data_IF_986622637152
#
_entry.id   IF_986622637152
#
_cell.length_a   1.000
_cell.length_b   1.000
_cell.length_c   1.000
_cell.angle_alpha   90.00
_cell.angle_beta   90.00
_cell.angle_gamma   90.00
#
_symmetry.space_group_name_H-M   'P 1'
#
loop_
_entity.id
_entity.type
_entity.pdbx_description
1 polymer ?
#
# COMPACT_ATOMS: atom_id res chain seq x y z
N UNK A 1 6.60 5.94 8.49
CA UNK A 1 6.26 6.75 7.53
C UNK A 1 4.85 6.91 7.88
N UNK A 2 4.44 8.57 7.99
CA UNK A 2 3.10 9.05 8.65
C UNK A 2 1.85 8.68 8.16
N UNK A 3 1.19 8.28 8.69
CA UNK A 3 0.04 7.46 8.51
C UNK A 3 -0.99 8.54 8.58
N UNK A 4 -2.32 8.94 7.61
CA UNK A 4 -3.69 9.61 8.03
C UNK A 4 -4.21 8.40 9.13
N UNK A 5 -4.70 9.59 10.19
CA UNK A 5 -5.87 8.64 11.14
C UNK A 5 -6.90 9.26 10.94
N UNK A 6 -7.94 8.84 9.69
CA UNK A 6 -8.92 9.31 9.43
C UNK A 6 -10.15 8.48 9.87
N UNK A 7 -11.45 9.08 10.60
CA UNK A 7 -12.68 8.62 10.93
C UNK A 7 -13.24 7.21 9.79
N UNK A 8 -13.14 6.00 9.94
CA UNK A 8 -13.81 5.12 9.21
C UNK A 8 -15.31 5.47 8.80
N UNK A 9 -15.69 5.86 10.19
CA UNK A 9 -17.58 6.42 10.19
C UNK A 9 -17.45 7.53 9.27
N UNK A 10 -16.55 8.07 8.51
CA UNK A 10 -16.54 9.57 7.53
C UNK A 10 -17.13 8.99 6.59
N UNK A 11 -17.99 9.25 5.62
CA UNK A 11 -18.92 9.12 4.50
C UNK A 11 -18.05 8.77 3.54
N UNK A 12 -16.75 10.05 3.18
CA UNK A 12 -15.70 10.05 2.24
C UNK A 12 -14.93 9.23 2.39
N UNK A 13 -14.56 8.44 3.62
CA UNK A 13 -13.30 7.60 4.25
C UNK A 13 -12.81 7.08 2.84
N UNK A 14 -13.57 5.92 2.46
CA UNK A 14 -13.30 5.48 1.67
C UNK A 14 -12.85 5.06 0.28
N UNK A 15 -13.76 6.62 -0.10
CA UNK A 15 -13.88 7.26 -1.84
C UNK A 15 -12.64 8.14 -1.59
N UNK A 16 -12.20 8.96 -0.89
CA UNK A 16 -10.56 9.31 -0.49
C UNK A 16 -9.12 8.24 -0.13
N UNK A 17 -9.67 7.21 0.02
CA UNK A 17 -8.42 6.44 0.05
C UNK A 17 -7.96 5.53 -1.34
N UNK A 18 -9.71 5.17 -2.09
CA UNK A 18 -9.71 4.95 -3.58
C UNK A 18 -8.88 6.18 -4.15
N UNK A 19 -8.94 6.97 -3.98
CA UNK A 19 -8.22 8.15 -5.03
C UNK A 19 -6.81 8.66 -4.63
N UNK A 20 -6.61 8.54 -3.57
CA UNK A 20 -5.19 8.49 -3.08
C UNK A 20 -4.68 7.22 -3.37
N UNK A 21 -5.02 6.45 -3.43
CA UNK A 21 -4.33 5.06 -4.10
C UNK A 21 -3.72 5.12 -5.23
N UNK A 22 -5.36 5.34 -6.47
CA UNK A 22 -4.94 5.84 -7.61
C UNK A 22 -4.21 7.04 -8.23
N UNK A 23 -4.41 7.94 -7.49
CA UNK A 23 -2.70 9.15 -7.47
C UNK A 23 -1.40 8.37 -6.79
N UNK A 24 -1.57 7.22 -6.19
CA UNK A 24 -0.24 6.54 -6.03
C UNK A 24 0.31 5.66 -6.82
N UNK A 25 -0.66 5.05 -7.37
CA UNK A 25 -0.02 4.04 -8.18
C UNK A 25 -0.71 4.09 -9.64
N UNK A 26 -0.23 4.21 -10.78
CA UNK A 26 -0.85 4.29 -11.68
C UNK A 26 -0.18 3.11 -12.60
N UNK A 27 -1.19 2.36 -13.29
CA UNK A 27 -0.88 1.02 -13.64
C UNK A 27 -0.23 1.16 -15.17
N UNK A 28 0.32 0.07 -15.70
CA UNK A 28 0.85 -0.31 -16.91
C UNK A 28 -0.69 -0.08 -17.43
N UNK A 29 -0.40 0.76 -18.84
CA UNK A 29 -1.47 0.49 -19.96
C UNK A 29 -2.14 -0.92 -20.83
N UNK A 30 -1.11 -1.50 -21.16
CA UNK A 30 -1.00 -2.44 -21.37
C UNK A 30 -1.34 -4.05 -21.35
N UNK A 31 -1.18 -4.01 -19.74
CA UNK A 31 -1.75 -4.91 -18.80
C UNK A 31 -2.61 -4.34 -18.23
N UNK A 32 -3.36 -3.58 -18.37
CA UNK A 32 -4.47 -2.98 -18.07
C UNK A 32 -5.44 -3.06 -19.21
N UNK A 33 -4.98 -2.61 -20.03
CA UNK A 33 -5.97 -3.01 -21.11
C UNK A 33 -6.33 -4.59 -21.57
N UNK A 34 -5.37 -5.57 -21.10
CA UNK A 34 -5.56 -7.02 -21.33
C UNK A 34 -6.58 -7.30 -20.10
N UNK A 35 -6.16 -6.78 -19.29
CA UNK A 35 -7.20 -7.48 -18.27
C UNK A 35 -8.40 -7.02 -18.47
N UNK A 36 -8.55 -5.73 -19.06
CA UNK A 36 -10.50 -5.21 -19.46
C UNK A 36 -10.87 -6.12 -20.67
N UNK A 37 -9.95 -6.43 -21.34
CA UNK A 37 -10.29 -7.43 -21.98
C UNK A 37 -10.87 -8.53 -22.27
N UNK A 38 -10.08 -9.16 -21.29
CA UNK A 38 -10.34 -10.37 -20.02
C UNK A 38 -12.13 -9.90 -19.57
N UNK A 39 -11.86 -9.24 -18.88
CA UNK A 39 -13.39 -8.77 -18.25
C UNK A 39 -14.14 -8.32 -18.95
N UNK A 40 -14.11 -7.93 -19.86
CA UNK A 40 -15.15 -8.17 -20.94
C UNK A 40 -15.64 -9.38 -21.29
N UNK A 41 -15.06 -10.41 -21.50
CA UNK A 41 -15.53 -11.61 -21.83
C UNK A 41 -16.17 -12.41 -20.41
N UNK A 42 -16.36 -12.12 -19.27
CA UNK A 42 -16.87 -12.67 -18.24
C UNK A 42 -17.60 -11.18 -17.90
N UNK A 43 -17.97 -10.92 -18.64
CA UNK A 43 -19.48 -9.42 -18.10
C UNK A 43 -18.78 -8.34 -17.48
N UNK A 44 -17.86 -7.81 -16.80
CA UNK A 44 -17.63 -7.55 -15.76
C UNK A 44 -16.77 -6.15 -16.05
N UNK A 45 -16.68 -5.21 -15.49
CA UNK A 45 -15.51 -3.66 -15.53
C UNK A 45 -14.46 -3.86 -14.17
N UNK A 46 -13.18 -2.94 -15.04
CA UNK A 46 -12.24 -2.90 -14.32
C UNK A 46 -12.51 -2.43 -12.72
N UNK A 47 -13.48 -1.72 -12.56
CA UNK A 47 -13.74 -0.93 -11.13
C UNK A 47 -14.62 -1.66 -10.17
N UNK A 48 -15.46 -2.69 -10.93
CA UNK A 48 -16.38 -3.32 -10.25
C UNK A 48 -15.24 -4.66 -9.73
N UNK A 49 -14.22 -4.91 -10.48
CA UNK A 49 -13.31 -5.75 -10.05
C UNK A 49 -12.26 -5.46 -9.58
N UNK A 50 -11.83 -3.73 -9.38
CA UNK A 50 -10.99 -3.70 -8.26
C UNK A 50 -11.80 -3.38 -7.20
N UNK A 51 -13.16 -3.27 -6.79
CA UNK A 51 -13.71 -3.28 -5.92
C UNK A 51 -14.11 -4.37 -5.05
N UNK A 52 -14.13 -5.43 -5.83
CA UNK A 52 -14.48 -7.20 -5.14
C UNK A 52 -13.12 -8.03 -5.06
N UNK A 53 -12.21 -7.78 -5.78
CA UNK A 53 -11.33 -8.39 -6.14
C UNK A 53 -10.18 -7.34 -6.84
N UNK A 54 -9.45 -6.87 -5.64
CA UNK A 54 -8.34 -6.26 -6.12
C UNK A 54 -6.85 -6.94 -6.17
N UNK A 55 -6.97 -7.90 -5.35
CA UNK A 55 -5.74 -9.23 -5.79
C UNK A 55 -5.64 -9.70 -6.93
N UNK A 56 -6.68 -9.69 -7.74
CA UNK A 56 -6.60 -10.51 -9.08
C UNK A 56 -5.81 -9.32 -9.90
N UNK A 57 -6.49 -7.89 -10.02
CA UNK A 57 -6.16 -6.86 -10.95
C UNK A 57 -4.46 -6.75 -10.34
N UNK A 58 -4.38 -6.79 -9.00
CA UNK A 58 -3.11 -6.52 -8.28
C UNK A 58 -1.68 -7.59 -9.21
N UNK A 59 -2.21 -8.77 -8.99
CA UNK A 59 -1.31 -9.85 -9.48
C UNK A 59 -0.98 -9.59 -11.18
N UNK A 60 -2.53 -8.86 -12.20
CA UNK A 60 -2.25 -8.75 -13.75
C UNK A 60 -1.63 -7.35 -13.79
N UNK A 61 -1.77 -6.82 -12.84
CA UNK A 61 -0.89 -5.39 -13.51
C UNK A 61 -0.06 -4.74 -12.61
N UNK A 62 1.02 -4.37 -13.53
CA UNK A 62 2.12 -3.56 -12.82
C UNK A 62 1.81 -2.67 -12.70
N UNK A 63 2.46 -1.48 -11.64
CA UNK A 63 2.01 -0.52 -11.04
C UNK A 63 3.08 0.90 -10.63
N UNK A 64 2.96 1.71 -11.55
CA UNK A 64 4.16 2.53 -11.28
C UNK A 64 3.79 3.96 -10.26
N UNK A 65 4.91 4.20 -9.66
CA UNK A 65 4.33 5.47 -8.81
C UNK A 65 4.92 6.80 -9.74
N UNK A 66 4.17 7.73 -9.91
CA UNK A 66 4.68 9.05 -10.46
C UNK A 66 5.74 9.64 -9.96
N UNK A 67 6.08 10.10 -11.32
CA UNK A 67 7.37 11.69 -10.63
C UNK A 67 6.93 12.22 -9.04
N UNK A 68 8.08 13.19 -8.50
CA UNK A 68 7.76 14.12 -7.35
C UNK A 68 6.91 14.72 -7.67
N UNK A 69 7.21 15.18 -8.58
CA UNK A 69 6.84 16.67 -9.03
C UNK A 69 4.73 16.60 -9.60
N UNK A 70 4.73 15.22 -10.12
CA UNK A 70 3.37 15.04 -10.88
C UNK A 70 2.49 14.21 -9.55
N UNK A 71 3.08 13.60 -8.75
CA UNK A 71 2.43 12.98 -7.45
C UNK A 71 2.36 14.21 -6.29
N UNK A 72 3.23 14.93 -6.43
CA UNK A 72 2.57 16.35 -5.60
C UNK A 72 1.60 17.03 -5.92
N UNK A 73 1.36 17.12 -7.11
CA UNK A 73 0.11 18.38 -7.63
C UNK A 73 -0.86 16.94 -7.36
N UNK A 74 -0.76 16.04 -7.64
CA UNK A 74 -2.48 14.97 -7.54
C UNK A 74 -2.74 15.07 -6.24
N UNK A 75 -1.64 14.35 -5.15
CA UNK A 75 -2.07 14.48 -3.98
C UNK A 75 -2.53 15.40 -3.22
N UNK A 76 -1.92 16.79 -3.78
CA UNK A 76 -2.36 17.97 -2.82
C UNK A 76 -3.42 18.31 -3.35
N UNK A 77 -3.78 18.41 -4.88
CA UNK A 77 -5.11 18.55 -5.03
C UNK A 77 -6.22 17.93 -4.49
N UNK A 78 -6.21 16.26 -4.13
CA UNK A 78 -6.71 15.68 -3.37
C UNK A 78 -6.92 15.86 -1.72
N UNK A 79 -6.04 16.05 -1.31
CA UNK A 79 -5.97 16.96 0.41
C UNK A 79 -6.67 18.14 0.22
N UNK A 80 -6.88 19.13 -0.91
CA UNK A 80 -7.00 20.42 -0.76
C UNK A 80 -9.15 20.23 -1.00
N UNK A 81 -9.46 19.17 -1.87
CA UNK A 81 -10.51 18.69 -2.38
C UNK A 81 -10.87 17.74 -1.01
N UNK A 82 -10.68 16.93 -0.44
CA UNK A 82 -11.15 15.97 0.56
C UNK A 82 -11.37 16.68 1.99
N UNK A 83 -9.89 17.34 1.94
CA UNK A 83 -10.00 17.84 3.55
C UNK A 83 -10.92 18.74 4.10
N UNK A 84 -11.55 19.06 3.69
CA UNK A 84 -12.44 20.34 4.44
C UNK A 84 -13.46 19.95 3.95
N UNK A 85 -13.92 18.52 3.33
CA UNK A 85 -15.35 18.19 3.06
C UNK A 85 -16.35 17.49 4.64
N UNK A 86 -17.26 17.99 4.71
CA UNK A 86 -17.99 17.86 6.16
C UNK A 86 -18.23 16.27 5.88
N UNK A 87 -18.63 15.57 7.60
CA UNK A 87 -19.70 14.01 7.38
C UNK A 87 -21.11 14.95 7.44
N UNK A 88 -21.60 14.01 6.09
CA UNK A 88 -22.87 14.32 6.69
C UNK A 88 -23.53 13.96 7.89
N UNK A 89 -23.14 13.06 8.80
CA UNK A 89 -23.77 12.92 9.79
C UNK A 89 -23.37 13.85 11.24
N UNK A 90 -21.86 14.00 11.12
CA UNK A 90 -21.51 14.56 12.19
C UNK A 90 -20.86 15.99 11.71
N UNK A 91 -20.86 16.70 10.67
CA UNK A 91 -20.66 17.69 10.56
C UNK A 91 -18.92 18.03 10.35
N UNK A 92 -18.25 17.23 10.91
CA UNK A 92 -16.82 17.60 10.98
C UNK A 92 -15.95 17.13 9.44
N UNK A 93 -15.02 17.68 9.53
CA UNK A 93 -14.14 17.98 8.40
C UNK A 93 -13.84 16.82 8.21
N UNK A 94 -13.39 16.18 6.73
CA UNK A 94 -12.34 14.67 7.05
C UNK A 94 -11.26 14.70 7.83
N UNK A 95 -10.60 16.22 7.05
CA UNK A 95 -9.20 15.98 8.14
C UNK A 95 -9.38 17.06 9.07
N UNK A 96 -8.95 16.53 10.45
CA UNK A 96 -9.21 17.40 11.57
C UNK A 96 -7.83 18.41 11.48
N UNK A 97 -7.20 18.74 12.43
CA UNK A 97 -6.03 19.29 12.56
C UNK A 97 -4.65 18.49 12.78
N UNK A 98 -4.65 17.18 13.16
CA UNK A 98 -3.34 16.52 13.73
C UNK A 98 -3.51 15.96 12.01
N UNK A 99 -4.68 15.80 11.33
CA UNK A 99 -4.74 14.65 10.28
C UNK A 99 -3.79 16.22 9.17
N UNK A 100 -4.20 17.63 8.92
CA UNK A 100 -3.69 17.98 8.33
C UNK A 100 -2.23 18.68 9.16
N UNK A 101 -1.74 18.10 9.92
CA UNK A 101 -0.50 18.16 10.05
C UNK A 101 0.71 17.13 9.25
N UNK A 102 -0.03 16.00 9.58
CA UNK A 102 0.20 14.57 9.15
C UNK A 102 0.57 14.98 7.52
N UNK A 103 -0.63 14.94 6.77
CA UNK A 103 -0.88 15.62 5.17
C UNK A 103 0.58 16.48 5.11
N UNK A 104 0.59 17.62 5.82
CA UNK A 104 2.02 18.14 5.61
C UNK A 104 3.20 17.88 5.62
N UNK A 105 3.93 16.74 6.26
CA UNK A 105 4.47 15.89 6.21
C UNK A 105 4.90 15.05 5.04
N UNK A 106 3.15 14.06 4.70
CA UNK A 106 2.83 13.60 3.38
C UNK A 106 3.50 14.06 2.23
N UNK A 107 2.87 15.75 2.16
CA UNK A 107 3.46 16.49 0.64
C UNK A 107 4.97 16.63 0.82
N UNK A 108 5.27 17.00 1.98
CA UNK A 108 7.07 17.54 2.83
C UNK A 108 7.37 15.89 1.70
N UNK A 109 7.45 14.51 2.43
CA UNK A 109 7.75 13.39 1.51
C UNK A 109 7.83 13.33 0.14
N UNK A 110 7.09 13.74 -0.01
CA UNK A 110 6.45 13.28 -1.70
C UNK A 110 7.45 14.20 -2.17
N UNK A 111 7.60 15.39 -2.23
CA UNK A 111 8.65 16.51 -2.45
C UNK A 111 9.99 15.92 -2.72
N UNK A 112 10.00 15.46 -1.19
CA UNK A 112 11.37 14.87 -1.40
C UNK A 112 11.92 13.77 -2.17
N UNK A 113 10.60 13.00 -3.21
CA UNK A 113 11.11 12.01 -3.51
C UNK A 113 11.23 10.92 -2.74
N UNK A 114 10.81 10.67 -1.77
CA UNK A 114 10.97 8.99 -0.72
C UNK A 114 9.98 8.48 -1.33
N UNK A 115 8.33 8.54 -1.56
CA UNK A 115 7.46 8.09 -2.26
C UNK A 115 7.64 7.70 -4.06
N UNK A 116 7.77 8.17 -4.72
CA UNK A 116 8.31 8.00 -6.20
C UNK A 116 9.24 6.98 -6.50
N UNK A 117 8.63 6.54 -7.38
CA UNK A 117 9.96 5.44 -8.07
C UNK A 117 10.98 6.01 -8.41
N UNK A 118 12.80 5.59 -7.93
CA UNK A 118 13.49 5.73 -8.35
C UNK A 118 14.08 5.64 -10.11
N UNK A 119 14.04 6.25 -10.65
CA UNK A 119 14.30 6.82 -12.77
C UNK A 119 15.31 5.79 -12.32
N UNK A 120 15.44 4.66 -13.27
CA UNK A 120 16.71 3.60 -13.33
C UNK A 120 16.97 2.67 -12.05
N UNK A 121 16.03 2.59 -11.00
CA UNK A 121 16.23 1.72 -9.80
C UNK A 121 15.75 0.82 -10.10
N UNK A 122 15.97 -0.39 -8.85
CA UNK A 122 15.58 -1.95 -9.36
C UNK A 122 14.07 -2.18 -9.84
N UNK A 123 13.62 -3.27 -10.24
CA UNK A 123 12.88 -3.84 -11.14
C UNK A 123 11.95 -4.40 -9.71
N UNK A 124 10.58 -3.24 -9.49
CA UNK A 124 9.51 -3.90 -8.68
C UNK A 124 9.01 -4.92 -9.06
N UNK A 125 8.72 -5.41 -10.04
CA UNK A 125 7.57 -6.51 -10.40
C UNK A 125 9.27 -7.58 -11.45
N UNK A 126 8.61 -8.87 -10.91
CA UNK A 126 9.01 -10.25 -11.41
C UNK A 126 7.74 -10.42 -11.98
N UNK A 127 8.01 -11.22 -13.49
CA UNK A 127 7.17 -11.99 -14.42
C UNK A 127 6.89 -13.29 -13.60
N UNK A 128 6.16 -14.24 -13.06
CA UNK A 128 5.72 -15.23 -12.77
C UNK A 128 4.87 -16.53 -13.89
N UNK A 129 4.80 -15.62 -15.29
CA UNK A 129 4.34 -16.64 -16.03
C UNK A 129 2.88 -16.39 -16.30
N UNK A 130 1.54 -17.19 -16.70
CA UNK A 130 0.41 -16.86 -17.06
C UNK A 130 -0.21 -17.73 -16.28
N UNK A 131 -1.66 -17.13 -16.34
CA UNK A 131 -2.92 -17.63 -15.64
C UNK A 131 -3.44 -18.27 -16.39
N UNK A 132 -4.23 -19.24 -15.62
CA UNK A 132 -5.09 -20.15 -16.32
C UNK A 132 -6.30 -19.46 -17.37
N UNK A 133 -5.88 -18.01 -17.40
CA UNK A 133 -7.00 -16.96 -18.52
C UNK A 133 -6.10 -16.47 -19.54
N UNK A 134 -5.04 -17.23 -19.48
CA UNK A 134 -4.03 -16.78 -20.32
C UNK A 134 -3.02 -14.96 -20.03
N UNK A 135 -3.39 -14.58 -18.82
CA UNK A 135 -2.76 -13.24 -18.48
C UNK A 135 -1.96 -13.32 -17.90
N UNK A 136 -0.60 -12.11 -17.83
CA UNK A 136 0.56 -12.01 -17.09
C UNK A 136 0.10 -12.22 -15.55
N UNK A 137 1.24 -12.78 -14.84
CA UNK A 137 1.60 -12.94 -13.52
C UNK A 137 2.68 -12.30 -13.00
N UNK A 138 2.34 -11.12 -11.92
CA UNK A 138 3.73 -10.58 -11.53
C UNK A 138 3.52 -10.97 -10.06
N UNK A 139 5.05 -11.18 -9.52
CA UNK A 139 4.88 -10.88 -7.90
C UNK A 139 5.85 -9.32 -8.05
N UNK A 140 5.77 -8.69 -7.00
CA UNK A 140 5.63 -7.56 -6.42
C UNK A 140 6.35 -7.44 -5.69
N UNK A 141 7.41 -6.81 -5.67
CA UNK A 141 8.74 -6.36 -4.16
C UNK A 141 8.89 -5.10 -3.33
N UNK A 142 7.52 -4.35 -3.70
CA UNK A 142 7.22 -3.08 -3.17
C UNK A 142 6.54 -3.12 -1.57
N UNK A 143 6.33 -4.26 -1.21
CA UNK A 143 5.78 -4.85 0.16
C UNK A 143 6.83 -4.85 1.38
N UNK A 144 6.73 -4.59 2.61
CA UNK A 144 7.19 -5.39 3.23
C UNK A 144 6.99 -6.39 3.28
N UNK A 145 8.10 -7.37 3.29
CA UNK A 145 8.49 -8.91 2.95
C UNK A 145 7.69 -9.67 4.20
N UNK A 146 7.48 -11.09 3.80
CA UNK A 146 7.21 -11.50 5.69
C UNK A 146 8.18 -11.43 6.37
N UNK A 147 9.34 -11.01 6.01
CA UNK A 147 10.67 -11.12 7.29
C UNK A 147 10.12 -9.90 8.34
N UNK A 148 9.60 -8.73 7.76
CA UNK A 148 9.52 -7.74 8.11
C UNK A 148 8.55 -8.09 9.50
N UNK A 149 7.43 -9.07 9.50
CA UNK A 149 6.66 -9.68 10.48
C UNK A 149 7.76 -10.32 11.32
N UNK A 150 8.37 -10.99 11.00
CA UNK A 150 9.19 -11.29 12.35
C UNK A 150 10.31 -10.51 12.89
N UNK A 151 10.55 -9.42 11.97
CA UNK A 151 11.24 -7.89 12.60
C UNK A 151 10.83 -7.45 13.79
N UNK A 152 8.87 -7.41 13.80
CA UNK A 152 8.44 -7.19 14.55
C UNK A 152 8.28 -7.88 16.02
N UNK A 153 8.02 -9.61 15.70
CA UNK A 153 7.87 -9.89 16.56
C UNK A 153 9.02 -9.91 17.48
N UNK A 154 10.40 -10.13 16.67
CA UNK A 154 12.23 -10.06 17.85
C UNK A 154 12.08 -9.02 18.67
N UNK A 155 12.20 -7.59 17.70
CA UNK A 155 11.46 -6.25 18.52
C UNK A 155 11.06 -5.90 19.33
N UNK A 156 9.10 -6.88 19.51
CA UNK A 156 8.41 -7.00 20.86
C UNK A 156 8.71 -7.57 21.58
N UNK A 157 9.69 -8.95 21.87
CA UNK A 157 10.22 -10.02 22.29
C UNK A 157 11.19 -9.18 22.90
N UNK A 158 12.62 -8.58 22.11
CA UNK A 158 13.73 -8.59 22.70
C UNK A 158 13.29 -6.96 23.92
N UNK A 159 12.61 -6.03 22.96
CA UNK A 159 12.44 -4.62 23.83
C UNK A 159 12.25 -4.55 24.97
N UNK A 160 11.52 -5.79 25.12
CA UNK A 160 11.04 -5.38 26.86
C UNK A 160 11.43 -6.11 27.85
N UNK A 161 12.67 -6.87 27.37
CA UNK A 161 13.37 -7.38 28.38
C UNK A 161 14.97 -6.60 27.80
N UNK A 162 16.09 -5.60 28.94
CA UNK A 162 17.11 -5.38 28.66
C UNK A 162 18.11 -6.73 28.90
N UNK A 163 18.10 -6.74 27.76
CA UNK A 163 18.51 -7.94 27.33
C UNK A 163 20.28 -7.75 26.67
N UNK A 164 21.01 -8.63 27.35
CA UNK A 164 22.43 -8.82 26.94
C UNK A 164 22.20 -9.76 25.36
N UNK A 165 23.43 -9.58 25.59
CA UNK A 165 24.32 -10.27 23.29
C UNK A 165 23.79 -11.76 23.85
N UNK A 166 23.76 -12.20 24.97
CA UNK A 166 23.62 -13.72 25.23
C UNK A 166 22.02 -14.02 25.57
N UNK A 167 21.41 -13.07 26.52
CA UNK A 167 20.10 -13.30 26.25
C UNK A 167 19.38 -13.18 24.76
N UNK A 168 19.75 -12.09 24.18
CA UNK A 168 19.17 -12.07 22.78
C UNK A 168 19.57 -13.62 22.38
N UNK A 169 20.29 -13.98 22.00
CA UNK A 169 20.84 -15.16 21.36
C UNK A 169 19.68 -16.38 21.96
N UNK A 170 19.51 -16.55 23.08
CA UNK A 170 19.16 -17.47 23.38
C UNK A 170 17.45 -17.39 22.85
N UNK A 171 16.61 -15.87 23.41
CA UNK A 171 15.36 -15.67 23.00
C UNK A 171 15.18 -16.13 21.37
N UNK A 172 15.89 -15.44 20.54
CA UNK A 172 16.12 -15.78 18.98
C UNK A 172 16.31 -17.35 18.56
N UNK A 173 17.17 -17.95 19.52
CA UNK A 173 16.45 -19.36 19.37
C UNK A 173 15.77 -19.99 19.61
N UNK A 174 15.38 -19.51 20.94
CA UNK A 174 13.84 -20.51 21.65
C UNK A 174 12.66 -20.30 20.11
N UNK A 175 12.74 -18.69 19.72
CA UNK A 175 11.58 -18.34 18.94
C UNK A 175 11.74 -19.11 17.51
N UNK A 176 12.64 -19.64 16.75
CA UNK A 176 13.12 -20.29 16.27
C UNK A 176 12.63 -21.52 15.98
N UNK A 177 12.89 -21.93 17.41
CA UNK A 177 12.73 -23.49 17.46
C UNK A 177 10.94 -23.92 17.74
N UNK A 178 10.04 -22.71 18.54
CA UNK A 178 8.72 -22.45 18.39
C UNK A 178 8.43 -22.49 17.07
N UNK A 179 8.58 -21.78 16.07
CA UNK A 179 8.13 -21.92 14.67
C UNK A 179 8.36 -23.04 13.82
N UNK A 180 9.19 -23.93 14.31
CA UNK A 180 9.75 -24.98 13.76
C UNK A 180 8.62 -26.12 14.16
N UNK A 181 8.21 -25.79 15.40
CA UNK A 181 7.68 -26.81 16.11
C UNK A 181 5.99 -26.61 15.73
N UNK A 182 5.44 -25.45 15.53
CA UNK A 182 4.32 -25.16 15.21
C UNK A 182 3.75 -24.79 13.68
N UNK A 183 5.04 -25.17 12.84
CA UNK A 183 4.29 -24.90 11.44
C UNK A 183 4.62 -26.41 10.58
N UNK A 184 4.57 -27.45 11.39
CA UNK A 184 4.15 -28.70 10.92
C UNK A 184 2.99 -29.24 11.47
#
# INVERSE_FOLDING_TARGET
MDMLTLSQKHGMYRDFYQHVRDALFVYDLVDKKNVEDYLKTINTDFNTCMRSHSDFIFKQVKRKTPPPNQLLLAVKLLFDHYGPLPCAKTGSPLFDQECKRIAKNILKSIELGHVSNIEYGPPFYRELGKDKNGLMKYGCSRGASSVEGYHQAIIRKVSSINADLRLTDLVLADYRLYLNIDVL
#
